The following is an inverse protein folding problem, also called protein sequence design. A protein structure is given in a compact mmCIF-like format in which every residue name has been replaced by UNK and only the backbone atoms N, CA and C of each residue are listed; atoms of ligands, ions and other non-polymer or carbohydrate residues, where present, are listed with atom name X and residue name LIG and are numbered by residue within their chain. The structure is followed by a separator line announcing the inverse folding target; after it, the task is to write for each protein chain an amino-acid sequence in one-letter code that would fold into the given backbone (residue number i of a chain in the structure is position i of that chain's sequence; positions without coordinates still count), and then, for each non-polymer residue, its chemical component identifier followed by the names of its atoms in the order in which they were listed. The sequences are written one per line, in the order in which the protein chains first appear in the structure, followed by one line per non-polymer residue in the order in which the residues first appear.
data_IF_397873925422
#
_entry.id   IF_397873925422
#
_cell.length_a   1.000
_cell.length_b   1.000
_cell.length_c   1.000
_cell.angle_alpha   90.00
_cell.angle_beta   90.00
_cell.angle_gamma   90.00
#
_symmetry.space_group_name_H-M   'P 1'
#
loop_
_entity.id
_entity.type
_entity.pdbx_description
1 polymer ?
#
# COMPACT_ATOMS: atom_id res chain seq x y z
N UNK A 1 -15.01 14.17 8.34
CA UNK A 1 -14.99 13.66 7.46
C UNK A 1 -16.09 13.13 7.24
N UNK A 2 -17.45 13.22 6.06
CA UNK A 2 -18.51 12.97 5.91
C UNK A 2 -18.76 12.26 4.52
N UNK A 3 -19.15 11.09 4.87
CA UNK A 3 -19.01 10.30 3.03
C UNK A 3 -20.49 10.30 2.47
N UNK A 4 -21.68 10.93 3.37
CA UNK A 4 -23.00 10.95 3.66
C UNK A 4 -23.56 9.80 3.66
N UNK A 5 -24.90 9.66 3.50
CA UNK A 5 -25.95 8.64 3.51
C UNK A 5 -25.40 7.28 2.83
N UNK A 6 -24.89 5.82 3.15
CA UNK A 6 -24.51 4.76 2.75
C UNK A 6 -25.38 4.81 1.47
N UNK A 7 -24.89 4.46 0.38
CA UNK A 7 -25.70 3.83 -1.14
C UNK A 7 -26.46 2.60 -0.54
N UNK A 8 -25.49 1.54 0.25
CA UNK A 8 -25.91 0.43 0.10
C UNK A 8 -27.07 0.06 1.67
N UNK A 9 -28.16 -0.78 1.84
CA UNK A 9 -28.83 -1.25 2.35
C UNK A 9 -28.17 -1.94 3.51
N UNK A 10 -28.33 -1.23 4.88
CA UNK A 10 -27.77 -1.89 6.10
C UNK A 10 -28.84 -2.18 7.20
N UNK A 11 -29.61 -3.90 6.66
CA UNK A 11 -30.82 -3.90 7.65
C UNK A 11 -30.21 -4.85 8.56
N UNK A 12 -30.70 -4.91 9.74
CA UNK A 12 -30.21 -6.09 11.03
C UNK A 12 -30.46 -7.41 11.05
N UNK A 13 -31.71 -7.50 9.78
CA UNK A 13 -31.92 -8.97 9.63
C UNK A 13 -31.02 -9.62 8.62
N UNK A 14 -30.93 -8.89 7.34
CA UNK A 14 -29.26 -8.93 6.22
C UNK A 14 -27.91 -9.63 7.18
N UNK A 15 -27.84 -8.88 8.43
CA UNK A 15 -26.78 -9.45 9.07
C UNK A 15 -26.93 -10.91 10.00
N UNK A 16 -28.28 -10.96 10.34
CA UNK A 16 -28.12 -12.40 11.05
C UNK A 16 -28.19 -13.32 10.16
N UNK A 17 -28.79 -13.12 8.85
CA UNK A 17 -28.45 -14.15 7.50
C UNK A 17 -27.04 -14.35 7.55
N UNK A 18 -26.72 -13.39 7.13
CA UNK A 18 -24.96 -13.37 7.05
C UNK A 18 -23.56 -14.57 8.02
N UNK A 19 -24.34 -13.78 9.50
CA UNK A 19 -23.73 -14.43 10.37
C UNK A 19 -23.92 -15.80 10.61
N UNK A 20 -25.21 -16.40 9.63
CA UNK A 20 -25.26 -18.27 9.43
C UNK A 20 -24.77 -18.64 8.30
N UNK A 21 -24.80 -18.12 6.97
CA UNK A 21 -24.48 -18.31 5.95
C UNK A 21 -23.30 -18.31 6.16
N UNK A 22 -22.38 -17.39 6.85
CA UNK A 22 -20.62 -17.20 6.62
C UNK A 22 -20.39 -18.55 7.23
N UNK A 23 -20.89 -19.31 8.39
CA UNK A 23 -20.65 -20.64 9.11
C UNK A 23 -20.63 -21.86 7.87
N UNK A 24 -21.52 -21.48 6.75
CA UNK A 24 -21.84 -22.64 5.99
C UNK A 24 -21.07 -22.82 4.59
N UNK A 25 -20.68 -21.21 4.82
CA UNK A 25 -20.01 -21.04 2.80
C UNK A 25 -18.92 -20.08 3.38
N UNK A 26 -17.56 -20.01 2.48
CA UNK A 26 -16.78 -18.68 2.27
C UNK A 26 -17.44 -18.11 1.39
N UNK A 27 -17.90 -16.74 1.96
CA UNK A 27 -18.45 -15.64 0.79
C UNK A 27 -17.87 -14.80 0.63
N UNK A 28 -16.45 -14.59 0.67
CA UNK A 28 -15.51 -13.67 0.01
C UNK A 28 -15.45 -12.05 0.40
N UNK A 29 -16.92 -11.55 0.93
CA UNK A 29 -17.12 -10.11 0.96
C UNK A 29 -15.87 -9.86 2.27
N UNK A 30 -14.82 -10.48 3.16
CA UNK A 30 -13.82 -9.90 3.78
C UNK A 30 -12.97 -8.73 2.62
N UNK A 31 -12.52 -9.44 1.34
CA UNK A 31 -12.07 -8.79 0.80
C UNK A 31 -12.37 -7.51 -0.12
N UNK A 32 -13.83 -7.28 -0.44
CA UNK A 32 -14.43 -6.36 -0.55
C UNK A 32 -14.26 -4.84 0.51
N UNK A 33 -14.26 -6.14 1.61
CA UNK A 33 -14.36 -4.85 3.08
C UNK A 33 -13.19 -4.40 3.84
N UNK A 34 -11.91 -5.44 2.88
CA UNK A 34 -10.90 -4.75 3.05
C UNK A 34 -10.18 -3.61 1.96
N UNK A 35 -10.60 -3.84 1.01
CA UNK A 35 -9.81 -2.55 -0.01
C UNK A 35 -10.82 -1.40 0.27
N UNK A 36 -12.03 -1.59 0.43
CA UNK A 36 -12.66 -0.86 0.88
C UNK A 36 -12.45 0.11 2.29
N UNK A 37 -11.74 -0.33 3.12
CA UNK A 37 -10.98 0.25 4.66
C UNK A 37 -9.86 0.63 4.45
N UNK A 38 -8.91 -0.17 3.47
CA UNK A 38 -7.56 -0.01 3.28
C UNK A 38 -8.28 1.23 2.48
N UNK A 39 -8.61 1.48 1.33
CA UNK A 39 -8.79 2.75 0.74
C UNK A 39 -8.78 4.00 1.68
N UNK A 40 -10.36 3.59 2.36
CA UNK A 40 -10.17 4.80 3.36
C UNK A 40 -9.34 5.20 4.29
N UNK A 41 -8.43 4.70 5.02
CA UNK A 41 -7.50 4.44 5.80
C UNK A 41 -6.05 5.48 4.89
N UNK A 42 -5.70 4.77 3.62
CA UNK A 42 -4.84 5.46 2.71
C UNK A 42 -5.22 7.25 2.69
N UNK A 43 -6.70 7.36 2.49
CA UNK A 43 -7.38 8.90 2.11
C UNK A 43 -7.13 9.62 3.77
N UNK A 44 -6.97 8.84 4.46
CA UNK A 44 -6.79 9.68 6.01
C UNK A 44 -5.25 9.79 6.40
N UNK A 45 -4.31 9.02 6.01
CA UNK A 45 -3.13 8.72 6.72
C UNK A 45 -2.52 10.21 5.18
N UNK A 46 -2.74 10.27 3.77
CA UNK A 46 -2.21 11.02 2.84
C UNK A 46 -3.04 12.46 3.84
N UNK A 47 -4.32 12.84 3.98
CA UNK A 47 -4.99 14.10 4.72
C UNK A 47 -3.55 14.09 5.85
N UNK A 48 -3.25 13.16 6.49
CA UNK A 48 -2.96 13.72 7.68
C UNK A 48 -1.32 13.82 7.36
N UNK A 49 -0.45 13.21 6.51
CA UNK A 49 0.50 14.02 5.88
C UNK A 49 0.85 15.37 5.25
N UNK A 50 -0.79 15.79 4.61
CA UNK A 50 -0.68 17.01 4.13
C UNK A 50 -0.84 18.01 5.30
N UNK A 51 -1.97 17.49 6.04
CA UNK A 51 -1.72 18.34 7.41
C UNK A 51 -0.63 18.41 7.82
N UNK A 52 0.09 17.75 8.03
CA UNK A 52 1.52 17.69 8.57
C UNK A 52 2.24 19.03 7.72
N UNK A 53 2.61 18.60 6.75
CA UNK A 53 3.15 19.14 5.46
C UNK A 53 3.32 20.65 5.80
N UNK A 54 2.06 21.18 5.73
CA UNK A 54 1.28 22.69 5.59
C UNK A 54 1.86 23.41 7.11
N UNK A 55 1.56 22.73 7.99
CA UNK A 55 1.68 23.24 9.16
C UNK A 55 3.43 23.43 9.39
N UNK A 56 4.49 22.02 8.58
CA UNK A 56 5.39 22.43 9.04
C UNK A 56 6.33 23.66 7.81
N UNK A 57 5.54 24.01 6.93
CA UNK A 57 5.73 25.07 5.69
C UNK A 57 5.22 26.34 6.35
N UNK A 58 4.34 26.44 7.49
CA UNK A 58 3.60 27.35 7.62
C UNK A 58 4.74 27.94 9.27
N UNK A 59 4.95 26.98 9.46
CA UNK A 59 6.02 26.99 10.70
C UNK A 59 7.18 27.39 10.16
N UNK A 60 8.27 26.96 8.63
CA UNK A 60 9.05 27.75 8.69
C UNK A 60 8.85 29.16 7.80
N UNK A 61 7.97 29.03 7.43
CA UNK A 61 7.76 30.74 6.84
C UNK A 61 7.81 31.93 7.83
N UNK A 62 6.85 31.12 8.95
CA UNK A 62 7.20 31.98 10.38
C UNK A 62 8.31 32.35 10.65
N UNK A 63 8.80 31.16 11.25
CA UNK A 63 10.30 31.09 11.65
C UNK A 63 11.50 32.31 10.98
N UNK A 64 11.40 31.94 9.34
CA UNK A 64 12.04 32.99 8.31
C UNK A 64 11.89 34.15 8.37
N UNK A 65 10.26 34.47 8.52
CA UNK A 65 10.26 35.75 8.49
C UNK A 65 10.94 36.28 9.96
N UNK A 66 10.60 36.19 11.01
CA UNK A 66 10.70 36.21 12.62
C UNK A 66 12.42 36.38 12.34
N UNK A 67 13.17 35.27 11.76
CA UNK A 67 14.49 35.40 11.77
C UNK A 67 15.40 36.65 10.97
N UNK A 68 14.92 36.88 9.73
CA UNK A 68 14.84 37.88 8.97
C UNK A 68 14.75 38.93 9.58
N UNK A 69 13.72 39.23 10.02
CA UNK A 69 13.38 40.75 10.69
C UNK A 69 14.19 40.80 12.66
N UNK A 70 14.73 40.00 13.02
CA UNK A 70 15.44 39.66 14.48
C UNK A 70 16.95 40.21 13.23
N UNK A 71 17.73 39.37 12.12
CA UNK A 71 18.51 40.28 11.35
C UNK A 71 18.48 41.39 10.92
N UNK A 72 18.04 42.20 10.65
CA UNK A 72 17.83 43.39 10.50
C UNK A 72 18.00 44.61 11.49
N UNK A 73 16.99 43.53 12.47
CA UNK A 73 17.56 44.44 14.11
C UNK A 73 18.73 44.30 14.29
N UNK A 74 19.71 43.54 14.66
CA UNK A 74 20.51 43.02 14.72
C UNK A 74 21.89 43.67 13.94
N UNK A 75 21.41 43.88 12.84
CA UNK A 75 22.53 44.59 11.35
C UNK A 75 22.34 46.21 12.09
N UNK A 76 21.06 46.80 12.28
CA UNK A 76 21.09 47.95 12.69
C UNK A 76 21.63 48.57 14.34
N UNK A 77 21.65 47.37 15.12
CA UNK A 77 22.52 47.61 16.11
C UNK A 77 23.96 47.46 15.77
N UNK A 78 24.36 46.76 15.16
CA UNK A 78 25.99 46.86 14.85
C UNK A 78 26.42 48.15 13.79
N UNK A 79 25.80 48.42 13.16
CA UNK A 79 25.63 49.78 12.30
C UNK A 79 25.89 51.19 13.22
N UNK A 80 24.56 50.72 14.61
CA UNK A 80 24.51 52.29 15.57
C UNK A 80 26.08 51.65 16.09
N UNK A 81 26.37 50.62 16.48
CA UNK A 81 27.51 50.57 17.28
C UNK A 81 28.88 51.10 16.76
N UNK A 82 29.14 50.77 15.36
CA UNK A 82 30.25 51.12 14.68
C UNK A 82 30.40 52.69 14.55
N UNK A 83 29.16 53.39 14.22
CA UNK A 83 28.94 54.82 14.19
C UNK A 83 29.25 55.55 15.46
N UNK A 84 29.21 54.53 16.41
CA UNK A 84 29.27 55.74 18.15
C UNK A 84 30.59 55.47 18.27
N UNK A 85 31.19 54.30 17.76
CA UNK A 85 32.79 54.11 17.83
C UNK A 85 33.74 55.14 17.14
N UNK A 86 32.92 55.54 16.07
CA UNK A 86 33.54 56.47 15.64
C UNK A 86 33.52 57.82 15.83
N UNK A 87 32.23 58.40 16.67
CA UNK A 87 31.87 59.44 17.03
C UNK A 87 32.84 59.77 18.77
N UNK A 88 32.82 58.61 18.78
CA UNK A 88 34.37 58.37 20.20
C UNK A 88 35.49 58.76 19.76
N UNK A 89 36.18 58.40 18.88
CA UNK A 89 37.22 58.62 18.00
C UNK A 89 37.56 60.10 17.69
N UNK A 90 36.61 60.57 17.39
CA UNK A 90 36.15 61.69 16.53
C UNK A 90 36.41 63.09 17.99
N UNK A 91 35.75 62.57 18.48
CA UNK A 91 35.55 63.57 20.20
C UNK A 91 37.19 63.34 20.72
N UNK A 92 37.32 62.17 20.64
CA UNK A 92 38.98 62.51 21.33
C UNK A 92 40.06 62.75 20.48
N UNK A 93 40.05 63.41 18.97
CA UNK A 93 40.79 64.23 18.35
C UNK A 93 40.12 65.63 18.42
N UNK A 94 38.97 65.90 19.01
CA UNK A 94 38.20 67.23 18.90
C UNK A 94 38.31 67.75 17.97
N UNK A 95 37.78 67.03 16.94
CA UNK A 95 36.82 67.61 15.94
C UNK A 95 35.53 67.47 16.44
N UNK A 96 35.00 68.34 17.39
CA UNK A 96 33.31 68.23 17.81
C UNK A 96 32.73 68.70 16.85
N UNK A 97 32.43 69.23 15.74
CA UNK A 97 31.61 70.14 14.61
C UNK A 97 31.56 68.35 14.08
N UNK A 98 32.61 67.49 13.83
CA UNK A 98 32.49 66.37 13.13
C UNK A 98 31.60 65.14 13.46
N UNK A 99 32.11 65.17 15.04
CA UNK A 99 31.07 64.25 15.79
C UNK A 99 29.60 64.72 16.01
N UNK A 100 29.14 65.63 16.28
CA UNK A 100 27.97 66.18 16.25
C UNK A 100 27.18 65.72 15.00
N UNK A 101 27.71 65.65 14.06
CA UNK A 101 26.99 65.12 13.01
C UNK A 101 27.18 63.85 12.97
N UNK A 102 28.00 63.07 13.02
CA UNK A 102 27.76 61.21 13.20
C UNK A 102 26.87 60.91 14.35
N UNK A 103 26.95 61.83 15.36
CA UNK A 103 25.58 62.02 16.83
C UNK A 103 24.58 62.05 15.56
N UNK A 104 24.00 62.48 15.05
CA UNK A 104 23.03 63.18 14.55
C UNK A 104 22.47 61.89 13.65
N UNK A 105 23.51 61.53 12.88
CA UNK A 105 23.13 60.23 12.09
C UNK A 105 23.22 59.05 12.80
N UNK A 106 23.52 58.85 13.75
CA UNK A 106 23.18 57.74 14.66
C UNK A 106 21.62 57.82 14.99
N UNK A 107 20.81 58.91 15.82
CA UNK A 107 19.97 59.34 15.87
C UNK A 107 18.95 58.81 14.91
N UNK A 108 19.12 59.18 13.81
CA UNK A 108 18.48 58.42 12.63
C UNK A 108 18.87 57.53 12.28
N UNK A 109 19.21 56.27 12.69
CA UNK A 109 19.70 54.92 12.85
C UNK A 109 19.02 54.98 13.59
N UNK A 110 19.12 55.04 14.75
CA UNK A 110 18.31 54.62 16.35
C UNK A 110 16.62 54.95 16.02
N UNK A 111 15.99 56.17 15.48
CA UNK A 111 14.98 56.02 14.96
C UNK A 111 14.25 54.77 14.22
N UNK A 112 15.21 54.88 13.05
CA UNK A 112 14.66 53.19 12.48
C UNK A 112 14.79 51.90 12.74
N UNK A 113 15.49 52.04 13.97
CA UNK A 113 15.83 50.32 14.65
C UNK A 113 14.82 50.25 15.74
N UNK A 114 14.18 51.32 16.07
CA UNK A 114 12.83 51.60 16.86
C UNK A 114 11.71 50.96 16.04
N UNK A 115 11.47 51.41 14.79
CA UNK A 115 11.04 50.99 13.66
C UNK A 115 10.96 49.79 13.40
N UNK A 116 12.19 49.14 13.24
CA UNK A 116 12.20 47.52 12.85
C UNK A 116 11.90 47.16 13.81
N UNK A 117 12.28 47.42 15.17
CA UNK A 117 11.80 46.18 16.34
C UNK A 117 10.71 46.40 17.21
N UNK A 118 10.27 47.41 16.31
CA UNK A 118 8.02 47.84 16.14
C UNK A 118 7.55 46.64 15.59
N UNK A 119 8.29 46.62 14.08
CA UNK A 119 7.47 45.75 13.25
C UNK A 119 7.88 44.16 13.10
N UNK A 120 9.26 44.24 14.19
CA UNK A 120 9.56 42.57 14.46
C UNK A 120 8.60 42.31 15.41
N UNK A 121 8.33 43.21 16.73
CA UNK A 121 7.00 43.13 17.68
C UNK A 121 6.02 42.68 17.18
N UNK A 122 5.51 43.56 16.06
CA UNK A 122 3.91 43.52 15.69
C UNK A 122 4.15 42.12 14.77
N UNK A 123 5.44 41.84 13.94
CA UNK A 123 5.80 39.82 13.40
C UNK A 123 5.49 39.40 13.43
N UNK A 124 5.44 39.68 15.24
CA UNK A 124 5.09 38.41 16.41
C UNK A 124 4.27 38.51 17.18
N UNK A 125 2.92 38.24 16.60
CA UNK A 125 1.82 38.33 17.34
C UNK A 125 1.26 37.00 18.02
N UNK A 126 1.18 37.15 19.04
CA UNK A 126 0.77 35.93 19.47
C UNK A 126 0.16 35.01 19.24
N UNK A 127 -1.12 35.32 18.18
CA UNK A 127 -1.66 34.41 17.32
C UNK A 127 -1.26 33.53 16.01
N UNK A 128 0.13 34.04 16.06
CA UNK A 128 1.15 33.41 15.37
C UNK A 128 1.82 32.43 15.54
N UNK A 129 2.52 32.71 16.86
CA UNK A 129 2.69 32.00 17.76
C UNK A 129 1.66 30.55 18.23
N UNK A 130 0.85 30.73 18.11
CA UNK A 130 -0.02 30.23 18.23
C UNK A 130 -0.43 28.48 17.68
N UNK A 131 -0.55 29.44 16.02
CA UNK A 131 -0.02 27.85 15.22
C UNK A 131 1.21 27.32 15.18
N UNK A 132 2.08 27.65 16.05
CA UNK A 132 3.62 27.16 15.71
C UNK A 132 3.21 26.21 16.82
N UNK A 133 2.29 25.92 17.86
CA UNK A 133 2.01 25.19 18.42
C UNK A 133 0.52 24.59 18.46
N UNK A 134 0.68 23.82 17.25
CA UNK A 134 -0.47 22.80 16.78
C UNK A 134 0.29 21.40 16.66
N UNK A 135 -0.12 20.53 16.98
CA UNK A 135 0.41 19.21 16.58
C UNK A 135 -1.07 18.50 15.20
N UNK A 136 -0.79 17.83 14.55
CA UNK A 136 -2.06 16.93 14.13
C UNK A 136 -2.01 15.17 14.70
N UNK A 137 -3.26 15.21 15.11
CA UNK A 137 -3.56 13.58 15.78
C UNK A 137 -3.33 12.83 14.42
N UNK A 138 -2.45 11.50 14.39
CA UNK A 138 -2.39 10.54 13.43
C UNK A 138 -3.49 9.60 13.31
N UNK A 139 -4.84 9.60 14.41
CA UNK A 139 -5.52 9.04 13.82
C UNK A 139 -6.88 9.53 13.75
N UNK A 140 -7.20 10.64 13.89
CA UNK A 140 -8.10 11.72 13.46
C UNK A 140 -7.97 12.59 12.19
N UNK A 141 -6.65 13.18 11.64
CA UNK A 141 -6.01 14.21 11.33
C UNK A 141 -6.61 15.63 11.46
N UNK A 142 -7.23 15.73 12.85
CA UNK A 142 -7.69 17.08 13.55
C UNK A 142 -5.92 17.90 14.13
N UNK A 143 -5.98 19.22 14.12
CA UNK A 143 -5.14 20.03 15.05
C UNK A 143 -5.51 19.56 16.27
N UNK A 144 -4.68 19.62 17.13
CA UNK A 144 -4.48 19.48 18.49
C UNK A 144 -3.32 20.78 19.00
N UNK A 145 -3.38 21.63 20.13
CA UNK A 145 -2.71 22.16 20.91
C UNK A 145 -1.68 21.61 21.46
N UNK A 146 -0.37 21.45 21.80
CA UNK A 146 0.28 21.00 22.46
C UNK A 146 0.44 21.54 23.93
N UNK A 147 -0.11 23.20 24.21
CA UNK A 147 -0.62 22.87 25.92
C UNK A 147 -2.31 22.75 25.68
N UNK A 148 -3.02 22.25 25.01
CA UNK A 148 -4.23 21.95 25.59
C UNK A 148 -4.21 21.02 26.93
N UNK A 149 -5.68 21.50 27.67
CA UNK A 149 -5.88 20.75 28.89
C UNK A 149 -5.85 19.50 28.89
N UNK A 150 -5.16 18.44 29.76
CA UNK A 150 -5.48 16.88 29.64
C UNK A 150 -7.24 16.63 29.13
N UNK A 151 -7.87 17.57 30.12
CA UNK A 151 -9.76 17.53 29.81
C UNK A 151 -9.96 17.28 28.54
N UNK A 152 -9.42 18.45 28.00
CA UNK A 152 -9.79 18.56 26.31
C UNK A 152 -9.53 17.08 25.24
N UNK A 153 -7.94 16.82 25.93
CA UNK A 153 -7.36 16.01 25.18
C UNK A 153 -8.20 14.74 24.78
N UNK A 154 -8.77 14.52 26.73
CA UNK A 154 -9.94 13.27 26.69
C UNK A 154 -11.15 13.81 25.86
N UNK A 155 -11.64 14.75 25.32
CA UNK A 155 -12.80 15.01 24.76
C UNK A 155 -12.13 14.49 23.30
N UNK A 156 -11.14 14.59 22.96
CA UNK A 156 -10.94 14.27 21.32
C UNK A 156 -10.26 12.98 21.32
N UNK A 157 -9.90 12.59 22.38
CA UNK A 157 -9.36 10.49 22.13
C UNK A 157 -10.91 9.95 22.70
N UNK A 158 -11.66 10.20 23.37
CA UNK A 158 -13.02 9.96 23.61
C UNK A 158 -14.22 10.18 22.26
N UNK A 159 -13.59 11.13 21.27
CA UNK A 159 -14.65 11.77 20.39
C UNK A 159 -14.80 10.16 19.55
N UNK A 160 -15.93 10.64 18.93
CA UNK A 160 -16.61 9.59 17.82
C UNK A 160 -15.38 9.48 16.51
N UNK A 161 -15.06 10.07 15.78
CA UNK A 161 -14.16 10.08 14.95
C UNK A 161 -12.89 9.43 15.75
N UNK A 162 -12.29 9.57 16.96
CA UNK A 162 -10.68 8.74 17.15
C UNK A 162 -11.05 7.66 17.49
N UNK A 163 -12.16 7.08 18.18
CA UNK A 163 -12.85 5.69 18.26
C UNK A 163 -13.00 5.00 17.38
N UNK A 164 -13.75 5.84 16.41
CA UNK A 164 -13.88 5.10 15.27
C UNK A 164 -12.99 4.72 14.15
N UNK A 165 -12.06 5.58 13.90
CA UNK A 165 -10.81 5.17 13.49
C UNK A 165 -10.21 4.24 13.77
N UNK A 166 -9.33 4.51 15.27
CA UNK A 166 -8.99 3.18 15.99
C UNK A 166 -9.67 2.12 15.64
N UNK A 167 -11.27 1.96 16.13
CA UNK A 167 -12.08 0.75 15.50
C UNK A 167 -11.72 -0.29 13.79
N UNK A 168 -11.78 1.09 12.79
CA UNK A 168 -11.76 0.69 11.73
C UNK A 168 -10.06 0.00 11.43
N UNK A 169 -8.90 0.72 12.13
CA UNK A 169 -7.84 0.16 11.82
C UNK A 169 -7.22 -0.80 12.57
N UNK A 170 -8.32 -1.87 13.45
CA UNK A 170 -7.65 -2.54 13.97
C UNK A 170 -8.74 -3.93 13.58
N UNK A 171 -10.08 -3.28 13.21
CA UNK A 171 -10.67 -4.28 12.19
C UNK A 171 -10.36 -4.53 10.94
N UNK A 172 -9.28 -3.52 10.11
CA UNK A 172 -8.76 -3.85 8.95
C UNK A 172 -7.53 -4.64 9.57
N UNK A 173 -6.96 -4.90 10.27
CA UNK A 173 -5.75 -5.68 11.00
C UNK A 173 -6.23 -7.31 11.45
N UNK A 174 -7.84 -7.23 11.90
CA UNK A 174 -7.89 -8.64 11.95
C UNK A 174 -8.76 -9.38 10.49
N UNK A 175 -9.09 -8.21 9.70
CA UNK A 175 -9.52 -9.02 7.97
C UNK A 175 -8.22 -9.34 7.34
N UNK A 176 -7.26 -8.21 7.77
CA UNK A 176 -6.07 -8.98 6.86
C UNK A 176 -5.83 -10.02 7.30
N UNK A 177 -5.73 -10.23 8.50
CA UNK A 177 -4.89 -11.82 9.19
C UNK A 177 -6.22 -12.63 8.74
N UNK A 178 -7.32 -12.81 8.77
CA UNK A 178 -8.28 -13.73 8.48
C UNK A 178 -8.35 -14.27 6.60
N UNK A 179 -7.90 -12.87 5.88
CA UNK A 179 -7.68 -13.07 4.19
C UNK A 179 -6.09 -13.40 3.86
N UNK A 180 -5.33 -13.78 5.04
CA UNK A 180 -3.99 -14.53 4.72
C UNK A 180 -4.50 -15.85 5.06
N UNK A 181 -4.84 -15.71 5.97
CA UNK A 181 -4.79 -17.43 6.36
C UNK A 181 -5.76 -17.90 5.37
N UNK A 182 -7.01 -17.66 5.03
CA UNK A 182 -7.76 -18.14 4.03
C UNK A 182 -7.20 -18.58 2.35
N UNK A 183 -6.09 -17.54 2.38
CA UNK A 183 -5.23 -17.34 1.10
C UNK A 183 -4.56 -18.58 1.16
N UNK A 184 -3.88 -19.03 2.50
CA UNK A 184 -2.62 -19.48 3.37
C UNK A 184 -3.11 -21.52 3.24
N UNK A 185 -4.61 -21.27 3.96
CA UNK A 185 -5.34 -22.56 3.36
C UNK A 185 -5.79 -22.99 1.67
N UNK A 186 -5.97 -22.02 0.99
CA UNK A 186 -5.90 -22.18 -0.09
C UNK A 186 -4.93 -22.69 -0.68
N UNK A 187 -3.67 -22.07 -0.66
CA UNK A 187 -2.79 -22.68 -0.76
C UNK A 187 -2.20 -23.75 -0.74
N UNK A 188 -2.21 -24.06 0.07
CA UNK A 188 -1.70 -25.39 0.95
C UNK A 188 -2.56 -26.90 0.10
N UNK A 189 -4.19 -26.04 0.38
CA UNK A 189 -5.26 -26.90 -0.43
C UNK A 189 -4.36 -27.15 -1.86
N UNK A 190 -3.88 -26.50 -2.65
CA UNK A 190 -3.22 -26.37 -4.00
C UNK A 190 -2.20 -27.43 -3.95
N UNK A 191 -1.32 -27.01 -3.18
CA UNK A 191 0.04 -28.11 -2.63
C UNK A 191 -0.22 -29.64 -2.13
N UNK A 192 -1.37 -29.85 -1.67
CA UNK A 192 -1.58 -31.09 -0.90
C UNK A 192 -2.45 -32.03 -2.57
N UNK A 193 -2.81 -31.38 -2.85
CA UNK A 193 -3.65 -31.91 -4.52
C UNK A 193 -2.64 -31.71 -5.79
N UNK A 194 -1.51 -30.96 -5.69
CA UNK A 194 -0.62 -31.12 -6.35
C UNK A 194 -0.07 -32.39 -6.20
N UNK A 195 0.65 -32.38 -4.72
CA UNK A 195 1.69 -33.63 -4.31
C UNK A 195 0.50 -34.86 -4.66
N UNK A 196 -0.66 -34.98 -3.96
CA UNK A 196 -1.22 -36.39 -4.70
C UNK A 196 -1.09 -36.08 -6.38
N UNK A 197 -1.62 -35.65 -6.70
CA UNK A 197 -1.72 -35.97 -8.05
C UNK A 197 0.26 -36.16 -8.56
N UNK A 198 0.84 -35.91 -7.78
CA UNK A 198 2.33 -36.74 -7.71
C UNK A 198 2.37 -37.85 -7.59
N UNK A 199 2.33 -38.20 -6.55
CA UNK A 199 1.96 -39.77 -5.86
C UNK A 199 1.09 -40.55 -6.54
N UNK A 200 0.11 -39.80 -6.89
CA UNK A 200 -0.56 -41.25 -7.79
C UNK A 200 0.40 -41.02 -9.23
N UNK A 201 1.01 -40.39 -9.88
CA UNK A 201 1.65 -40.55 -11.03
C UNK A 201 3.00 -41.66 -10.33
N UNK A 202 3.25 -41.09 -9.65
CA UNK A 202 4.32 -42.33 -9.27
C UNK A 202 4.36 -43.85 -8.98
N UNK A 203 3.47 -43.52 -8.11
CA UNK A 203 2.69 -45.33 -7.68
C UNK A 203 2.07 -46.11 -9.47
N UNK A 204 1.30 -44.81 -10.24
CA UNK A 204 0.88 -45.38 -11.84
C UNK A 204 2.21 -45.95 -12.30
N UNK A 205 3.25 -45.19 -11.85
CA UNK A 205 4.50 -45.36 -13.21
C UNK A 205 4.84 -46.74 -12.36
N UNK A 206 5.57 -46.51 -11.32
CA UNK A 206 5.68 -48.07 -10.68
C UNK A 206 4.56 -49.06 -10.83
N UNK A 207 3.33 -49.27 -10.72
CA UNK A 207 2.70 -50.13 -11.27
C UNK A 207 2.58 -50.77 -12.70
N UNK A 208 2.81 -49.30 -13.74
CA UNK A 208 3.33 -49.80 -15.12
C UNK A 208 4.71 -50.75 -15.12
N UNK A 209 5.56 -50.47 -14.30
CA UNK A 209 7.00 -50.80 -14.39
C UNK A 209 7.15 -52.30 -14.29
N UNK A 210 6.24 -52.52 -12.72
CA UNK A 210 5.71 -53.88 -12.06
C UNK A 210 5.12 -54.91 -13.26
N UNK A 211 4.21 -54.06 -14.14
CA UNK A 211 3.05 -54.88 -14.99
C UNK A 211 4.17 -55.35 -16.48
N UNK A 212 5.05 -54.25 -16.97
CA UNK A 212 6.06 -54.72 -17.45
C UNK A 212 6.91 -55.82 -17.34
N UNK A 213 7.47 -55.33 -15.89
CA UNK A 213 8.31 -56.95 -15.61
C UNK A 213 7.55 -58.15 -15.30
N UNK A 214 6.55 -58.10 -15.31
CA UNK A 214 6.08 -59.59 -15.17
C UNK A 214 5.67 -59.89 -16.33
N UNK A 215 5.79 -58.88 -17.92
CA UNK A 215 4.75 -59.33 -19.16
C UNK A 215 6.43 -60.08 -19.17
N UNK A 216 7.74 -59.34 -19.44
CA UNK A 216 9.03 -59.90 -19.50
C UNK A 216 9.17 -61.16 -18.79
N UNK A 217 8.54 -61.58 -17.88
CA UNK A 217 8.81 -62.63 -17.21
C UNK A 217 8.00 -63.89 -17.86
N UNK A 218 7.16 -63.40 -18.17
CA UNK A 218 5.88 -64.35 -18.66
C UNK A 218 6.32 -65.03 -20.67
N UNK A 219 7.00 -64.14 -21.21
CA UNK A 219 7.45 -64.14 -22.25
C UNK A 219 9.17 -65.04 -22.19
N UNK A 220 9.70 -64.82 -21.20
CA UNK A 220 10.77 -65.56 -21.05
C UNK A 220 10.22 -67.37 -20.31
N UNK A 221 9.21 -67.17 -19.54
CA UNK A 221 8.70 -68.75 -19.64
C UNK A 221 8.20 -68.91 -20.89
N UNK A 222 7.49 -68.61 -21.53
CA UNK A 222 6.59 -69.18 -23.16
C UNK A 222 7.71 -69.25 -24.12
N UNK A 223 9.52 -68.76 -23.86
CA UNK A 223 10.48 -68.82 -24.48
C UNK A 223 11.07 -70.54 -24.36
N UNK A 224 10.84 -71.04 -22.93
CA UNK A 224 11.34 -71.85 -21.90
C UNK A 224 10.57 -73.12 -21.80
N UNK A 225 9.06 -72.93 -22.52
CA UNK A 225 7.92 -74.31 -22.66
C UNK A 225 7.94 -74.72 -24.38
N UNK A 226 8.89 -73.66 -24.83
CA UNK A 226 8.39 -74.62 -26.50
C UNK A 226 10.08 -75.18 -27.17
N UNK A 227 11.13 -75.65 -25.72
CA UNK A 227 11.94 -76.27 -25.74
C UNK A 227 12.42 -78.42 -25.40
N UNK A 228 10.86 -78.81 -25.25
CA UNK A 228 10.80 -80.11 -24.87
C UNK A 228 9.36 -80.89 -25.07
N UNK A 229 9.19 -80.93 -26.53
CA UNK A 229 8.32 -82.06 -26.97
C UNK A 229 8.84 -82.68 -28.48
N UNK A 230 9.74 -83.50 -29.05
CA UNK A 230 10.21 -83.66 -29.94
C UNK A 230 9.37 -85.34 -30.06
N UNK A 231 8.78 -85.56 -31.11
CA UNK A 231 8.36 -86.36 -32.03
C UNK A 231 6.76 -86.65 -32.37
N UNK A 232 6.52 -86.46 -33.64
CA UNK A 232 5.33 -87.48 -34.36
C UNK A 232 3.68 -87.24 -33.98
N UNK A 233 3.51 -86.25 -35.33
CA UNK A 233 2.48 -87.38 -36.23
C UNK A 233 2.19 -86.35 -37.46
N UNK A 234 1.68 -87.27 -38.32
CA UNK A 234 1.72 -87.25 -39.78
C UNK A 234 0.38 -86.37 -40.09
N UNK A 235 0.82 -85.37 -41.29
CA UNK A 235 -0.21 -85.13 -42.43
C UNK A 235 -1.84 -85.20 -41.89
N UNK A 236 -2.14 -84.04 -42.87
CA UNK A 236 -2.96 -83.99 -44.03
C UNK A 236 -3.78 -82.88 -44.64
N UNK A 237 -3.49 -82.37 -45.44
CA UNK A 237 -3.38 -81.62 -46.45
C UNK A 237 -5.05 -81.03 -46.88
N UNK A 238 -5.02 -79.90 -46.74
CA UNK A 238 -6.72 -79.49 -47.25
C UNK A 238 -6.18 -77.73 -47.33
N UNK A 239 -6.17 -77.19 -48.65
CA UNK A 239 -6.46 -76.04 -49.02
C UNK A 239 -7.35 -75.03 -48.77
N UNK A 240 -7.82 -74.00 -47.99
CA UNK A 240 -8.99 -73.32 -47.81
C UNK A 240 -8.38 -71.84 -47.95
N UNK A 241 -8.18 -70.87 -49.14
CA UNK A 241 -7.81 -69.81 -49.57
C UNK A 241 -9.12 -68.88 -48.65
N UNK A 242 -8.71 -67.62 -47.51
CA UNK A 242 -9.56 -66.37 -47.51
C UNK A 242 -8.93 -65.33 -46.81
N UNK A 243 -8.64 -64.32 -48.16
CA UNK A 243 -8.39 -62.92 -47.49
C UNK A 243 -9.27 -62.49 -46.47
N UNK A 244 -8.29 -61.90 -45.58
CA UNK A 244 -8.84 -60.60 -44.52
C UNK A 244 -7.88 -59.71 -44.75
N UNK A 245 -8.29 -58.35 -44.82
CA UNK A 245 -7.49 -57.25 -44.91
C UNK A 245 -6.95 -56.81 -43.34
N UNK A 246 -6.06 -56.28 -43.41
CA UNK A 246 -5.74 -55.55 -42.12
C UNK A 246 -5.92 -53.87 -42.86
N UNK A 247 -6.99 -53.73 -41.91
CA UNK A 247 -7.35 -51.83 -41.54
C UNK A 247 -6.56 -51.23 -40.99
N UNK A 248 -5.57 -51.12 -41.41
CA UNK A 248 -4.70 -49.67 -40.32
C UNK A 248 -5.53 -48.75 -40.69
N UNK A 249 -6.23 -47.67 -39.68
CA UNK A 249 -6.58 -46.45 -39.35
C UNK A 249 -5.64 -46.07 -38.68
N UNK A 250 -4.84 -44.85 -39.41
CA UNK A 250 -4.10 -44.09 -39.05
C UNK A 250 -5.02 -42.46 -38.76
N UNK A 251 -5.02 -42.24 -37.23
CA UNK A 251 -6.28 -40.58 -37.41
C UNK A 251 -5.28 -39.52 -37.33
N UNK A 252 -4.36 -38.99 -38.10
CA UNK A 252 -3.66 -37.81 -38.36
C UNK A 252 -4.66 -36.88 -38.14
N UNK A 253 -4.62 -36.08 -37.19
CA UNK A 253 -5.69 -34.80 -37.46
C UNK A 253 -4.25 -33.80 -37.21
N UNK A 254 -4.38 -33.10 -38.58
CA UNK A 254 -3.56 -32.03 -39.32
C UNK A 254 -4.59 -30.52 -38.90
N UNK A 255 -3.51 -29.51 -38.42
CA UNK A 255 -4.04 -28.32 -38.67
C UNK A 255 -4.24 -27.96 -39.58
N UNK A 256 -5.13 -26.94 -40.28
CA UNK A 256 -5.24 -25.70 -40.98
C UNK A 256 -6.81 -25.44 -41.20
N UNK A 257 -6.08 -23.21 -41.29
CA UNK A 257 -7.58 -22.90 -41.60
C UNK A 257 -8.46 -22.40 -40.63
N UNK A 258 -8.46 -21.30 -40.05
CA UNK A 258 -8.23 -19.46 -40.59
C UNK A 258 -9.99 -18.87 -41.60
N UNK A 259 -10.65 -18.13 -40.18
CA UNK A 259 -11.13 -17.18 -40.48
C UNK A 259 -11.73 -15.92 -39.44
N UNK A 260 -10.82 -15.09 -39.73
CA UNK A 260 -11.36 -13.81 -38.94
C UNK A 260 -12.74 -13.18 -39.27
N UNK A 261 -13.43 -13.20 -38.18
CA UNK A 261 -14.21 -12.05 -38.36
C UNK A 261 -13.96 -10.78 -37.32
N UNK A 262 -13.51 -9.74 -37.44
CA UNK A 262 -13.86 -8.74 -36.75
C UNK A 262 -15.06 -7.92 -36.11
N UNK A 263 -15.57 -7.25 -35.45
CA UNK A 263 -16.78 -6.75 -35.09
C UNK A 263 -16.82 -5.35 -34.54
N UNK A 264 -16.94 -4.72 -35.45
CA UNK A 264 -16.98 -3.19 -35.62
C UNK A 264 -18.13 -2.88 -35.02
N UNK A 265 -18.28 -1.37 -34.20
CA UNK A 265 -19.72 -0.99 -33.26
C UNK A 265 -20.46 -0.06 -34.64
N UNK A 266 -21.80 -0.51 -34.39
CA UNK A 266 -22.67 0.55 -35.33
C UNK A 266 -22.92 1.45 -34.55
N UNK A 267 -22.69 2.97 -34.43
CA UNK A 267 -23.14 4.33 -34.11
C UNK A 267 -24.51 4.48 -34.64
N UNK A 268 -25.21 4.96 -33.54
CA UNK A 268 -26.53 5.09 -34.10
C UNK A 268 -27.07 6.26 -33.23
N UNK A 269 -27.29 7.62 -33.14
CA UNK A 269 -27.52 8.61 -32.40
C UNK A 269 -28.93 8.61 -32.42
N UNK A 270 -29.97 8.75 -30.98
CA UNK A 270 -30.52 9.89 -30.68
C UNK A 270 -30.64 10.47 -29.51
#
# INVERSE_FOLDING_TARGET
MDLGDCAKTHDLALRADYEIASKERELFFELDAVDHLESFIADCDRRTELAKKRLVETQDEISAEVAAKAETVHELNEEIGKLLAKAEQLGAEGNVDEAQLVLQEVEKVRSRKRDAEEEYRNSMPASSFQQQKLRVCEVCSAYLGLHDNDRRLADHFGGKLHLGFIQIREKLEALKKTVIDKQEKRNQDRLKRREEREKEERMKKRWVQDLTFQKSRSRERRRRRSRSSSRERRRSSRSRSRDRERRRRHRSRSRSCSKGRRHEPSTRHK
#
